data_IF_852744995419
#
_entry.id   IF_852744995419
#
_cell.length_a   1.000
_cell.length_b   1.000
_cell.length_c   1.000
_cell.angle_alpha   90.00
_cell.angle_beta   90.00
_cell.angle_gamma   90.00
#
_symmetry.space_group_name_H-M   'P 1'
#
loop_
_entity.id
_entity.type
_entity.pdbx_description
1 polymer ?
#
# COMPACT_ATOMS: atom_id res chain seq x y z
N UNK A 1 -67.02 -32.11 23.26
CA UNK A 1 -65.04 -32.24 22.86
C UNK A 1 -65.03 -30.76 22.84
N UNK A 2 -64.15 -30.39 23.77
CA UNK A 2 -63.71 -29.00 23.40
C UNK A 2 -61.74 -29.29 23.22
N UNK A 3 -61.49 -28.40 22.51
CA UNK A 3 -60.45 -27.68 22.43
C UNK A 3 -60.26 -27.09 20.70
N UNK A 4 -60.91 -25.86 20.92
CA UNK A 4 -60.46 -25.08 19.58
C UNK A 4 -59.00 -24.45 19.49
N UNK A 5 -58.58 -24.50 18.39
CA UNK A 5 -58.00 -22.95 17.83
C UNK A 5 -57.10 -22.32 18.62
N UNK A 6 -55.84 -23.35 18.81
CA UNK A 6 -54.56 -22.69 19.35
C UNK A 6 -53.60 -22.93 18.11
N UNK A 7 -53.96 -21.83 17.35
CA UNK A 7 -52.38 -21.25 16.09
C UNK A 7 -51.28 -21.31 16.95
N UNK A 8 -50.59 -22.57 17.40
CA UNK A 8 -49.44 -22.42 18.73
C UNK A 8 -48.37 -21.00 17.74
N UNK A 9 -48.44 -20.17 18.94
CA UNK A 9 -48.11 -18.87 18.59
C UNK A 9 -46.70 -18.92 18.71
N UNK A 10 -45.60 -20.53 18.70
CA UNK A 10 -44.45 -20.53 18.84
C UNK A 10 -44.29 -20.89 17.30
N UNK A 11 -45.15 -21.54 16.46
CA UNK A 11 -44.97 -21.37 15.10
C UNK A 11 -45.05 -20.21 14.28
N UNK A 12 -46.04 -19.59 14.81
CA UNK A 12 -46.16 -17.91 14.16
C UNK A 12 -45.05 -16.89 14.44
N UNK A 13 -43.95 -16.90 15.47
CA UNK A 13 -42.84 -16.68 16.37
C UNK A 13 -41.95 -17.63 15.62
N UNK A 14 -41.88 -18.73 15.15
CA UNK A 14 -40.64 -18.87 14.16
C UNK A 14 -40.78 -18.67 12.92
N UNK A 15 -41.33 -18.69 11.97
CA UNK A 15 -42.29 -18.15 10.69
C UNK A 15 -41.73 -16.44 11.26
N UNK A 16 -41.73 -15.93 11.58
CA UNK A 16 -41.83 -14.72 11.62
C UNK A 16 -40.29 -14.31 11.87
N UNK A 17 -39.56 -15.24 12.58
CA UNK A 17 -37.80 -15.21 13.04
C UNK A 17 -37.50 -15.30 11.91
N UNK A 18 -37.87 -16.81 10.86
CA UNK A 18 -37.17 -16.90 9.55
C UNK A 18 -37.43 -16.08 8.94
N UNK A 19 -38.80 -15.47 8.62
CA UNK A 19 -38.94 -13.79 7.55
C UNK A 19 -38.21 -13.01 7.68
N UNK A 20 -38.45 -12.43 9.37
CA UNK A 20 -36.92 -11.62 9.24
C UNK A 20 -35.80 -11.99 9.49
N UNK A 21 -34.90 -12.91 9.69
CA UNK A 21 -33.82 -13.87 9.04
C UNK A 21 -33.64 -13.24 8.05
N UNK A 22 -34.41 -14.50 6.83
CA UNK A 22 -34.45 -14.37 5.50
C UNK A 22 -34.63 -12.63 4.57
N UNK A 23 -34.99 -12.18 5.73
CA UNK A 23 -35.22 -10.47 5.41
C UNK A 23 -33.68 -9.45 5.39
N UNK A 24 -33.25 -10.05 6.80
CA UNK A 24 -32.00 -9.49 6.96
C UNK A 24 -31.22 -9.98 5.88
N UNK A 25 -30.62 -11.37 5.59
CA UNK A 25 -29.85 -12.01 4.63
C UNK A 25 -30.27 -11.37 3.18
N UNK A 26 -31.45 -10.90 2.69
CA UNK A 26 -31.51 -10.28 1.59
C UNK A 26 -31.11 -8.64 1.42
N UNK A 27 -31.59 -8.38 2.44
CA UNK A 27 -30.86 -6.69 2.81
C UNK A 27 -29.27 -6.70 2.31
N UNK A 28 -28.67 -7.40 3.07
CA UNK A 28 -27.49 -7.56 3.29
C UNK A 28 -26.43 -8.56 1.85
N UNK A 29 -27.55 -8.77 1.20
CA UNK A 29 -26.79 -9.09 -0.50
C UNK A 29 -27.22 -8.64 -1.19
N UNK A 30 -28.47 -7.47 -1.10
CA UNK A 30 -28.70 -6.14 -2.07
C UNK A 30 -27.71 -5.06 -1.36
N UNK A 31 -27.61 -4.86 -0.43
CA UNK A 31 -26.81 -3.54 0.33
C UNK A 31 -25.46 -4.20 -0.71
N UNK A 32 -24.65 -5.51 -0.59
CA UNK A 32 -23.56 -5.66 -1.32
C UNK A 32 -23.46 -5.80 -3.09
N UNK A 33 -24.20 -5.99 -3.81
CA UNK A 33 -24.67 -6.17 -4.95
C UNK A 33 -24.78 -4.25 -5.12
N UNK A 34 -25.47 -3.38 -4.71
CA UNK A 34 -25.65 -2.21 -4.73
C UNK A 34 -24.10 -1.40 -4.69
N UNK A 35 -23.18 -2.23 -3.48
CA UNK A 35 -22.03 -1.58 -3.68
C UNK A 35 -20.97 -1.94 -4.54
N UNK A 36 -21.29 -3.23 -5.61
CA UNK A 36 -20.38 -3.57 -6.61
C UNK A 36 -21.00 -2.63 -7.53
N UNK A 37 -22.04 -2.52 -8.04
CA UNK A 37 -23.46 -1.65 -8.69
C UNK A 37 -22.50 -0.08 -8.59
N UNK A 38 -22.25 0.65 -7.28
CA UNK A 38 -21.86 1.94 -7.62
C UNK A 38 -20.41 2.29 -7.70
N UNK A 39 -19.65 1.19 -6.83
CA UNK A 39 -18.31 1.19 -7.21
C UNK A 39 -17.80 0.64 -8.62
N UNK A 40 -18.73 0.57 -9.95
CA UNK A 40 -17.99 -0.16 -10.91
C UNK A 40 -17.81 -0.98 -10.97
N UNK A 41 -17.39 -1.90 -9.89
CA UNK A 41 -16.67 -3.18 -9.87
C UNK A 41 -17.75 -4.42 -10.94
N UNK A 42 -18.71 -4.18 -10.92
CA UNK A 42 -19.55 -5.14 -11.85
C UNK A 42 -19.27 -4.56 -13.49
N UNK A 43 -19.72 -3.44 -13.40
CA UNK A 43 -19.52 -3.22 -15.06
C UNK A 43 -18.04 -3.42 -15.42
N UNK A 44 -16.96 -2.93 -14.60
CA UNK A 44 -15.13 -3.15 -14.70
C UNK A 44 -15.45 -4.96 -15.48
N UNK A 45 -15.64 -5.59 -14.02
CA UNK A 45 -15.66 -6.87 -14.74
C UNK A 45 -16.48 -7.71 -15.90
N UNK A 46 -17.64 -6.95 -15.64
CA UNK A 46 -18.15 -7.39 -17.91
C UNK A 46 -18.01 -6.84 -18.76
N UNK A 47 -17.05 -5.94 -18.81
CA UNK A 47 -16.06 -5.63 -19.84
C UNK A 47 -15.04 -6.20 -20.31
N UNK A 48 -14.45 -6.72 -19.07
CA UNK A 48 -13.19 -7.58 -19.06
C UNK A 48 -13.81 -8.71 -19.58
N UNK A 49 -14.61 -9.27 -19.18
CA UNK A 49 -15.55 -10.79 -19.41
C UNK A 49 -15.93 -10.77 -21.40
N UNK A 50 -16.06 -9.46 -21.65
CA UNK A 50 -16.56 -9.20 -22.78
C UNK A 50 -15.92 -9.19 -23.74
N UNK A 51 -14.87 -8.47 -23.33
CA UNK A 51 -13.58 -8.35 -24.15
C UNK A 51 -12.92 -9.83 -24.35
N UNK A 52 -12.93 -10.40 -22.89
CA UNK A 52 -12.48 -11.90 -22.99
C UNK A 52 -13.04 -12.88 -23.82
N UNK A 53 -14.57 -12.69 -23.96
CA UNK A 53 -15.44 -13.32 -24.74
C UNK A 53 -14.77 -13.15 -26.95
N UNK A 54 -15.02 -11.93 -26.86
CA UNK A 54 -14.31 -11.18 -28.33
C UNK A 54 -13.40 -11.64 -28.91
N UNK A 55 -12.72 -11.95 -27.88
CA UNK A 55 -10.98 -12.14 -28.80
C UNK A 55 -10.80 -13.36 -29.16
N UNK A 56 -10.69 -13.48 -30.34
CA UNK A 56 -10.26 -14.16 -31.52
C UNK A 56 -9.73 -15.05 -31.58
N UNK A 57 -8.52 -14.88 -30.49
CA UNK A 57 -6.91 -15.97 -30.49
C UNK A 57 -7.30 -15.63 -29.02
N UNK A 58 -7.83 -16.80 -28.02
CA UNK A 58 -7.92 -17.00 -26.78
C UNK A 58 -6.62 -17.21 -26.41
N UNK A 59 -6.65 -16.27 -25.00
CA UNK A 59 -4.96 -16.55 -24.74
C UNK A 59 -5.13 -17.51 -23.69
N UNK A 60 -3.55 -18.16 -23.79
CA UNK A 60 -2.93 -19.13 -23.16
C UNK A 60 -3.37 -19.18 -21.72
N UNK A 61 -3.82 -17.97 -20.72
CA UNK A 61 -4.17 -17.90 -19.68
C UNK A 61 -5.15 -16.54 -19.86
N UNK A 62 -6.40 -17.30 -19.40
CA UNK A 62 -7.63 -16.29 -19.15
C UNK A 62 -7.57 -15.63 -17.82
N UNK A 63 -6.73 -16.33 -16.89
CA UNK A 63 -6.57 -15.41 -15.83
C UNK A 63 -5.62 -14.28 -15.96
N UNK A 64 -4.51 -14.21 -16.38
CA UNK A 64 -3.21 -13.59 -16.85
C UNK A 64 -3.95 -12.36 -17.73
N UNK A 65 -4.91 -12.05 -18.54
CA UNK A 65 -5.77 -11.72 -19.42
C UNK A 65 -6.68 -10.53 -18.71
N UNK A 66 -7.48 -10.98 -17.50
CA UNK A 66 -7.75 -10.71 -16.40
C UNK A 66 -7.47 -9.64 -16.05
N UNK A 67 -6.26 -10.34 -15.16
CA UNK A 67 -5.17 -9.16 -14.76
C UNK A 67 -4.84 -8.24 -15.21
N UNK A 68 -4.37 -8.47 -16.23
CA UNK A 68 -3.82 -7.52 -17.02
C UNK A 68 -4.92 -5.89 -17.35
N UNK A 69 -6.06 -6.55 -17.43
CA UNK A 69 -7.19 -5.98 -18.28
C UNK A 69 -7.80 -5.08 -16.83
N UNK A 70 -7.40 -5.52 -15.43
CA UNK A 70 -7.76 -4.85 -14.67
C UNK A 70 -7.03 -3.82 -13.74
N UNK A 71 -5.64 -3.72 -14.55
CA UNK A 71 -4.46 -3.00 -14.35
C UNK A 71 -4.02 -3.80 -13.22
N UNK A 72 -3.67 -5.31 -12.91
CA UNK A 72 -3.44 -6.03 -12.14
C UNK A 72 -1.54 -6.00 -12.79
N UNK A 73 -0.74 -6.57 -12.00
CA UNK A 73 1.06 -6.77 -12.41
C UNK A 73 0.83 -8.13 -13.31
N UNK A 74 1.77 -8.02 -14.24
CA UNK A 74 2.03 -9.70 -14.68
C UNK A 74 2.99 -10.06 -13.95
N UNK A 75 3.23 -11.37 -14.08
CA UNK A 75 3.94 -12.44 -13.61
C UNK A 75 5.76 -11.82 -13.65
N UNK A 76 5.64 -11.82 -14.68
CA UNK A 76 6.94 -11.08 -15.15
C UNK A 76 7.43 -9.73 -14.74
N UNK A 77 6.74 -8.96 -14.69
CA UNK A 77 6.51 -7.64 -13.67
C UNK A 77 7.16 -7.34 -12.57
N UNK A 78 5.91 -8.29 -11.80
CA UNK A 78 6.47 -9.07 -10.24
C UNK A 78 7.39 -9.23 -10.01
N UNK A 79 7.92 -10.34 -10.88
CA UNK A 79 9.43 -11.18 -10.31
C UNK A 79 10.67 -9.82 -10.75
N UNK A 80 10.11 -9.03 -11.90
CA UNK A 80 10.97 -8.12 -12.13
C UNK A 80 11.56 -7.23 -10.77
N UNK A 81 9.96 -6.83 -10.09
CA UNK A 81 10.20 -5.96 -9.23
C UNK A 81 10.89 -6.42 -8.18
N UNK A 82 10.59 -7.65 -8.18
CA UNK A 82 11.33 -8.45 -6.78
C UNK A 82 13.00 -8.38 -6.73
N UNK A 83 13.37 -8.95 -7.88
CA UNK A 83 14.57 -8.94 -8.30
C UNK A 83 15.14 -6.88 -7.99
N UNK A 84 14.66 -6.14 -8.82
CA UNK A 84 15.19 -4.99 -8.36
C UNK A 84 15.05 -4.23 -6.69
N UNK A 85 14.46 -4.26 -6.03
CA UNK A 85 13.73 -4.98 -4.91
C UNK A 85 14.99 -5.72 -4.01
N UNK A 86 15.67 -6.36 -4.56
CA UNK A 86 16.65 -7.12 -4.20
C UNK A 86 18.06 -6.58 -3.86
N UNK A 87 18.28 -6.28 -5.33
CA UNK A 87 19.23 -5.48 -5.58
C UNK A 87 19.43 -4.16 -4.91
N UNK A 88 18.60 -3.59 -4.75
CA UNK A 88 18.50 -2.10 -4.23
C UNK A 88 18.68 -2.08 -2.65
N UNK A 89 18.51 -3.83 -2.14
CA UNK A 89 18.79 -3.95 -0.53
C UNK A 89 19.97 -4.18 -0.45
N UNK A 90 20.88 -4.56 -1.83
CA UNK A 90 21.75 -5.27 -1.33
C UNK A 90 22.88 -3.87 -1.42
N UNK A 91 22.45 -2.91 -2.27
CA UNK A 91 23.43 -1.94 -2.71
C UNK A 91 23.26 -0.83 -1.61
N UNK A 92 22.30 -0.36 -0.74
CA UNK A 92 21.75 -0.03 0.22
C UNK A 92 22.52 -0.84 1.50
N UNK A 93 22.39 -1.98 1.70
CA UNK A 93 23.57 -2.84 2.60
C UNK A 93 25.18 -1.97 2.72
N UNK A 94 25.70 -2.16 1.10
CA UNK A 94 26.93 -1.72 1.45
C UNK A 94 27.41 -0.54 1.14
N UNK A 95 26.33 0.10 0.91
CA UNK A 95 26.63 1.46 1.07
C UNK A 95 27.03 2.20 2.35
N UNK A 96 25.86 1.50 3.19
CA UNK A 96 25.68 1.97 4.72
C UNK A 96 26.86 0.96 5.64
N UNK A 97 27.07 -0.18 5.34
CA UNK A 97 28.56 -0.76 5.42
C UNK A 97 29.60 0.58 5.11
N UNK A 98 29.83 1.00 4.02
CA UNK A 98 31.19 1.81 3.71
C UNK A 98 30.92 3.07 4.23
N UNK A 99 29.74 3.25 4.62
CA UNK A 99 29.24 4.80 5.19
C UNK A 99 30.04 4.66 6.80
N UNK A 100 29.27 3.58 7.56
CA UNK A 100 29.89 3.28 8.90
C UNK A 100 31.32 3.10 8.94
N UNK A 101 31.93 2.83 8.13
CA UNK A 101 33.54 2.64 7.86
C UNK A 101 34.38 3.90 7.65
N UNK A 102 33.91 4.62 7.16
CA UNK A 102 34.25 5.87 6.83
C UNK A 102 34.23 7.31 8.12
N UNK A 103 33.30 6.70 8.44
CA UNK A 103 33.08 7.41 9.96
C UNK A 103 33.77 6.79 11.23
N UNK A 104 34.26 5.83 11.55
CA UNK A 104 34.89 5.64 12.35
C UNK A 104 36.19 6.26 11.96
N UNK A 105 36.93 5.73 10.89
CA UNK A 105 37.99 6.07 10.10
C UNK A 105 38.45 8.12 10.64
N UNK A 106 36.91 8.55 10.08
CA UNK A 106 37.22 9.89 10.15
C UNK A 106 37.38 10.35 11.72
N UNK A 107 36.60 9.67 12.52
CA UNK A 107 36.70 9.97 13.98
C UNK A 107 38.06 9.30 14.86
N UNK A 108 38.70 8.59 14.31
CA UNK A 108 40.07 7.77 14.42
C UNK A 108 40.91 8.96 14.05
N UNK A 109 40.88 9.70 12.60
CA UNK A 109 41.87 10.51 12.39
C UNK A 109 41.88 11.90 13.50
N UNK A 110 40.43 12.07 13.56
CA UNK A 110 40.29 13.46 14.53
C UNK A 110 40.71 13.15 15.53
N UNK A 111 40.89 12.35 16.41
CA UNK A 111 41.74 11.37 17.99
C UNK A 111 42.89 12.18 17.50
N UNK A 112 43.73 11.59 16.25
CA UNK A 112 45.00 11.50 16.18
C UNK A 112 45.68 12.92 15.68
N UNK A 113 44.49 14.07 15.46
CA UNK A 113 45.41 15.21 15.47
C UNK A 113 45.31 16.03 17.05
N UNK A 114 46.43 16.43 17.21
CA UNK A 114 46.78 17.20 18.75
C UNK A 114 46.02 18.59 18.11
N UNK A 115 45.29 19.28 19.24
CA UNK A 115 44.77 20.53 19.03
C UNK A 115 45.81 21.54 18.82
N UNK A 116 45.75 22.30 18.09
CA UNK A 116 46.68 23.48 18.45
C UNK A 116 45.93 24.31 19.40
N UNK A 117 47.10 24.50 20.44
CA UNK A 117 47.07 25.19 21.63
C UNK A 117 46.61 26.67 21.43
N UNK A 118 45.54 27.04 22.66
CA UNK A 118 45.27 28.62 22.33
C UNK A 118 46.56 29.23 23.12
N UNK A 119 47.32 29.86 22.41
CA UNK A 119 47.54 30.97 23.31
C UNK A 119 47.10 33.27 22.65
N UNK A 120 46.25 33.40 22.97
CA UNK A 120 46.21 35.24 23.11
C UNK A 120 47.48 35.67 23.31
N UNK A 121 47.84 36.77 22.03
CA UNK A 121 48.25 37.64 22.63
C UNK A 121 47.32 39.45 22.17
N UNK A 122 47.27 39.90 22.78
CA UNK A 122 46.22 41.13 22.43
C UNK A 122 47.09 42.29 22.20
N UNK A 123 47.69 42.95 20.96
CA UNK A 123 47.87 44.28 20.64
C UNK A 123 46.87 45.04 19.50
N UNK A 124 46.32 46.06 20.35
CA UNK A 124 45.33 46.77 19.40
C UNK A 124 46.05 47.60 18.23
N UNK A 125 44.72 49.03 17.96
CA UNK A 125 45.30 49.61 16.55
C UNK A 125 44.96 49.34 15.33
N UNK A 126 43.60 49.71 14.48
CA UNK A 126 42.79 50.81 14.49
C UNK A 126 42.37 51.41 13.78
N UNK A 127 40.65 52.16 13.64
CA UNK A 127 40.48 52.30 12.34
C UNK A 127 39.52 51.95 11.39
N UNK A 128 38.39 52.17 10.68
CA UNK A 128 37.37 52.31 9.75
C UNK A 128 37.99 52.28 8.33
N UNK A 129 36.61 51.57 7.65
CA UNK A 129 35.87 52.50 6.76
C UNK A 129 35.32 51.68 6.42
N UNK A 130 33.67 52.00 6.43
CA UNK A 130 32.70 51.35 5.11
C UNK A 130 32.72 51.40 3.42
N UNK A 131 32.74 50.30 2.77
CA UNK A 131 31.85 51.06 0.99
C UNK A 131 31.77 49.53 0.59
N UNK A 132 30.39 49.15 0.54
CA UNK A 132 29.77 50.01 -0.50
C UNK A 132 29.95 49.70 -1.97
N UNK A 133 28.35 48.78 -2.18
CA UNK A 133 28.10 49.09 -3.62
C UNK A 133 28.52 48.11 -4.25
N UNK A 134 28.08 46.99 -5.23
CA UNK A 134 26.86 47.28 -6.51
C UNK A 134 26.16 46.25 -6.53
#
# INVERSE_FOLDING_TARGET
MHKDDLCDGRYLLVSMWDLVFIFEKETKKEAFRKYLESSGVLDALTKVLVALYEESDKPSSAIEFVQQKLGGPTLSEYEKLLAEKSDLQLKYDELFATHQDTCKELEELRISQPKPDTCKDVTANGETSKDGGS
#
